data_IF_510113810739
#
_entry.id   IF_510113810739
#
_cell.length_a   1.000
_cell.length_b   1.000
_cell.length_c   1.000
_cell.angle_alpha   90.00
_cell.angle_beta   90.00
_cell.angle_gamma   90.00
#
_symmetry.space_group_name_H-M   'P 1'
#
loop_
_entity.id
_entity.type
_entity.pdbx_description
1 polymer ?
#
# COMPACT_ATOMS: atom_id res chain seq x y z
N UNK A 1 3.33 -2.21 -23.79
CA UNK A 1 3.96 -2.41 -23.44
C UNK A 1 5.47 -3.13 -22.84
N UNK A 2 4.60 -4.60 -22.96
CA UNK A 2 5.32 -5.88 -22.78
C UNK A 2 6.36 -6.11 -23.75
N UNK A 3 5.97 -5.50 -24.96
CA UNK A 3 6.90 -5.76 -26.18
C UNK A 3 7.93 -4.48 -26.19
N UNK A 4 7.36 -3.21 -25.51
CA UNK A 4 8.63 -2.28 -25.67
C UNK A 4 9.84 -2.59 -24.78
N UNK A 5 9.15 -2.99 -23.47
CA UNK A 5 9.85 -2.63 -22.40
C UNK A 5 10.81 -3.83 -22.24
N UNK A 6 10.48 -4.67 -22.66
CA UNK A 6 11.69 -5.53 -23.49
C UNK A 6 11.24 -7.07 -22.13
N UNK A 7 11.91 -8.42 -21.95
CA UNK A 7 11.83 -8.87 -20.98
C UNK A 7 12.75 -9.32 -19.89
N UNK A 8 13.59 -7.86 -19.66
CA UNK A 8 14.44 -8.16 -18.86
C UNK A 8 14.52 -7.13 -17.64
N UNK A 9 12.97 -6.01 -17.63
CA UNK A 9 12.96 -5.39 -16.61
C UNK A 9 11.89 -6.06 -15.85
N UNK A 10 12.32 -6.05 -14.27
CA UNK A 10 12.19 -6.67 -13.55
C UNK A 10 10.99 -5.86 -12.68
N UNK A 11 9.85 -6.70 -11.98
CA UNK A 11 9.10 -6.27 -11.47
C UNK A 11 9.33 -6.32 -10.09
N UNK A 12 8.77 -5.43 -8.71
CA UNK A 12 8.50 -5.86 -7.14
C UNK A 12 7.89 -6.05 -6.91
N UNK A 13 7.27 -7.29 -6.70
CA UNK A 13 6.37 -7.83 -5.75
C UNK A 13 6.12 -7.13 -3.98
N UNK A 14 6.90 -6.47 -3.42
CA UNK A 14 6.48 -5.87 -1.96
C UNK A 14 6.46 -6.92 -1.32
N UNK A 15 6.78 -8.24 -1.20
CA UNK A 15 6.12 -9.50 -0.47
C UNK A 15 7.07 -10.64 -0.36
N UNK A 16 7.40 -11.11 0.62
CA UNK A 16 8.29 -12.27 0.73
C UNK A 16 8.95 -12.04 2.51
N UNK A 17 10.04 -13.03 2.47
CA UNK A 17 10.72 -13.13 3.58
C UNK A 17 11.99 -13.21 3.59
N UNK A 18 12.84 -12.37 4.98
CA UNK A 18 14.67 -12.07 4.85
C UNK A 18 15.08 -10.88 4.72
N UNK A 19 16.01 -10.63 4.25
CA UNK A 19 16.54 -9.34 4.47
C UNK A 19 16.98 -8.74 2.99
N UNK A 20 16.87 -7.34 2.98
CA UNK A 20 17.10 -6.74 2.06
C UNK A 20 17.86 -5.39 2.17
N UNK A 21 18.80 -5.01 1.49
CA UNK A 21 19.07 -3.87 2.08
C UNK A 21 19.56 -3.05 3.45
N UNK A 22 19.57 -3.77 4.28
CA UNK A 22 19.76 -4.01 6.28
C UNK A 22 18.45 -3.77 6.90
N UNK A 23 17.36 -3.87 6.00
CA UNK A 23 15.49 -4.31 6.35
C UNK A 23 14.82 -5.45 5.99
N UNK A 24 14.05 -5.89 7.14
CA UNK A 24 13.11 -6.83 6.48
C UNK A 24 12.54 -6.51 5.40
N UNK A 25 12.58 -7.41 4.40
CA UNK A 25 11.74 -7.30 3.28
C UNK A 25 10.07 -7.59 3.25
N UNK A 26 9.29 -7.24 2.15
CA UNK A 26 7.91 -6.93 2.27
C UNK A 26 6.87 -6.14 3.29
N UNK A 27 5.65 -6.06 2.99
CA UNK A 27 4.84 -5.36 3.58
C UNK A 27 4.18 -5.29 4.97
N UNK A 28 4.25 -4.83 6.11
CA UNK A 28 3.65 -5.83 7.17
C UNK A 28 2.29 -5.28 7.43
N UNK A 29 1.85 -6.10 8.27
CA UNK A 29 0.73 -5.52 8.47
C UNK A 29 0.52 -6.31 10.06
N UNK A 30 -0.66 -5.35 10.87
CA UNK A 30 -0.64 -5.78 12.14
C UNK A 30 -2.68 -5.94 11.98
N UNK A 31 -3.45 -7.05 13.33
CA UNK A 31 -4.54 -7.01 13.20
C UNK A 31 -5.00 -6.25 14.53
N UNK A 32 -5.76 -5.93 15.14
CA UNK A 32 -6.62 -5.40 16.27
C UNK A 32 -8.02 -4.96 16.36
N UNK A 33 -8.48 -5.26 17.94
CA UNK A 33 -9.83 -5.42 18.35
C UNK A 33 -10.54 -4.15 17.56
N UNK A 34 -11.66 -3.98 17.80
CA UNK A 34 -12.64 -3.04 17.46
C UNK A 34 -12.41 -2.05 18.76
N UNK A 35 -11.69 -2.35 19.72
CA UNK A 35 -11.38 -1.48 21.17
C UNK A 35 -9.77 -0.75 20.80
N UNK A 36 -8.81 -0.99 20.06
CA UNK A 36 -7.80 -0.33 19.90
C UNK A 36 -7.95 1.21 19.85
N UNK A 37 -7.28 1.55 20.63
CA UNK A 37 -7.29 3.31 21.03
C UNK A 37 -6.91 3.77 19.26
N UNK A 38 -7.60 4.80 19.72
CA UNK A 38 -7.55 5.62 17.93
C UNK A 38 -6.61 6.99 18.06
N UNK A 39 -5.28 7.07 17.63
CA UNK A 39 -4.24 8.08 17.84
C UNK A 39 -4.76 8.84 16.49
N UNK A 40 -4.22 10.19 16.96
CA UNK A 40 -4.45 11.51 15.62
C UNK A 40 -3.14 11.43 15.15
N UNK A 41 -3.61 11.73 13.54
CA UNK A 41 -2.67 11.34 12.51
C UNK A 41 -3.06 13.18 12.17
N UNK A 42 -1.57 13.04 11.43
CA UNK A 42 -1.10 13.75 10.36
C UNK A 42 -0.84 13.50 8.80
N UNK A 43 -1.01 14.17 8.03
CA UNK A 43 -0.73 14.09 6.75
C UNK A 43 0.00 15.24 5.73
N UNK A 44 1.22 14.37 5.04
CA UNK A 44 1.57 15.43 3.93
C UNK A 44 0.66 15.70 2.81
N UNK A 45 0.14 14.59 2.57
CA UNK A 45 -1.07 14.67 1.44
C UNK A 45 -2.34 15.29 2.20
N UNK A 46 -2.93 16.04 2.59
CA UNK A 46 -3.97 15.79 3.76
C UNK A 46 -5.23 16.20 3.17
N UNK A 47 -5.68 16.66 1.55
CA UNK A 47 -6.18 16.38 0.75
C UNK A 47 -6.38 15.70 0.05
N UNK A 48 -5.84 14.82 0.13
CA UNK A 48 -6.16 13.15 -0.34
C UNK A 48 -5.80 12.17 0.42
N UNK A 49 -6.37 12.34 1.83
CA UNK A 49 -6.17 11.52 2.72
C UNK A 49 -7.64 11.25 3.68
N UNK A 50 -7.50 9.78 3.97
CA UNK A 50 -8.73 10.49 5.04
C UNK A 50 -8.25 10.45 6.06
N UNK A 51 -9.49 11.28 6.87
CA UNK A 51 -9.06 12.17 7.88
C UNK A 51 -8.88 11.26 9.64
N UNK A 52 -8.03 11.79 10.26
CA UNK A 52 -7.79 10.88 11.20
C UNK A 52 -9.16 10.71 12.45
N UNK A 53 -8.96 10.30 13.59
CA UNK A 53 -8.00 9.69 14.15
C UNK A 53 -8.04 8.16 13.54
N UNK A 54 -6.46 7.11 13.86
CA UNK A 54 -6.32 5.51 13.29
C UNK A 54 -6.09 4.83 14.23
N UNK A 55 -6.41 3.49 14.21
CA UNK A 55 -6.35 2.11 14.96
C UNK A 55 -4.74 1.94 15.24
N UNK A 56 -3.80 2.69 15.06
CA UNK A 56 -2.50 2.30 15.15
C UNK A 56 -1.78 1.89 16.46
N UNK A 57 -1.45 0.99 16.65
CA UNK A 57 -1.68 0.29 18.19
C UNK A 57 0.25 0.84 18.06
N UNK A 58 1.10 1.12 19.32
CA UNK A 58 2.43 1.89 19.49
C UNK A 58 3.49 0.88 18.90
N UNK A 59 3.09 -0.44 18.84
CA UNK A 59 4.07 -1.03 18.64
C UNK A 59 3.74 -2.13 16.67
N UNK A 60 2.68 -0.84 16.21
CA UNK A 60 2.88 -1.39 14.79
C UNK A 60 4.15 -1.59 13.87
N UNK A 61 3.69 -2.52 13.68
CA UNK A 61 5.31 -2.99 12.35
C UNK A 61 5.46 -1.64 11.14
N UNK A 62 6.39 -1.60 11.07
CA UNK A 62 6.52 -0.33 9.79
C UNK A 62 7.45 -0.97 8.49
N UNK A 63 7.11 -0.81 7.73
CA UNK A 63 7.75 -1.47 6.49
C UNK A 63 9.53 -1.38 6.35
N UNK A 64 10.21 -1.72 6.43
CA UNK A 64 11.55 -1.81 6.27
C UNK A 64 11.99 -1.60 7.68
N UNK A 65 11.48 -1.79 9.01
CA UNK A 65 11.86 -1.52 10.22
C UNK A 65 11.69 -0.08 10.66
N UNK A 66 11.56 0.30 11.93
CA UNK A 66 11.93 1.61 12.50
C UNK A 66 12.78 2.74 12.09
N UNK A 67 13.76 2.21 11.65
CA UNK A 67 14.83 3.54 10.95
C UNK A 67 15.11 2.98 9.37
N UNK A 68 14.23 2.40 8.77
CA UNK A 68 13.70 2.25 7.42
C UNK A 68 13.91 4.25 6.88
N UNK A 69 14.55 4.27 6.12
CA UNK A 69 14.46 5.42 4.89
C UNK A 69 13.21 5.31 3.98
N UNK A 70 13.09 4.17 3.41
CA UNK A 70 11.76 4.01 2.07
C UNK A 70 10.58 3.88 2.23
N UNK A 71 9.49 3.27 1.82
CA UNK A 71 8.15 3.98 1.85
C UNK A 71 7.75 3.75 3.10
N UNK A 72 7.89 2.66 4.09
CA UNK A 72 7.62 2.99 5.69
C UNK A 72 6.19 2.25 5.86
N UNK A 73 5.67 1.54 4.91
CA UNK A 73 4.02 1.55 4.88
C UNK A 73 3.88 0.90 6.37
N UNK A 74 2.56 1.46 7.11
CA UNK A 74 2.38 0.87 7.83
C UNK A 74 0.43 0.39 7.75
N UNK A 75 0.45 -0.76 7.99
CA UNK A 75 -1.07 -1.36 7.36
C UNK A 75 -1.50 -2.08 8.65
N UNK A 76 -2.77 -1.64 9.03
CA UNK A 76 -4.03 -2.02 10.39
C UNK A 76 -4.84 -2.58 9.84
N UNK A 77 -5.36 -3.65 10.19
CA UNK A 77 -6.58 -4.38 10.28
C UNK A 77 -7.56 -4.22 11.08
N UNK A 78 -8.28 -3.48 11.62
CA UNK A 78 -9.43 -3.53 12.53
C UNK A 78 -10.47 -4.98 12.85
N UNK A 79 -10.34 -5.70 13.15
CA UNK A 79 -10.90 -7.33 13.18
C UNK A 79 -12.54 -6.64 13.78
N UNK A 80 -13.79 -6.94 13.26
CA UNK A 80 -14.45 -7.02 13.84
C UNK A 80 -15.53 -6.13 13.50
N UNK A 81 -15.11 -4.52 12.62
CA UNK A 81 -15.56 -3.54 11.70
C UNK A 81 -15.02 -3.69 10.37
N UNK A 82 -14.24 -4.78 9.93
CA UNK A 82 -13.43 -5.24 8.49
C UNK A 82 -12.82 -3.78 7.76
N UNK A 83 -12.55 -3.05 8.45
CA UNK A 83 -11.99 -1.89 8.17
C UNK A 83 -10.27 -1.72 8.19
N UNK A 84 -9.50 -1.95 6.95
CA UNK A 84 -8.23 -1.29 6.56
C UNK A 84 -8.01 -0.20 6.57
N UNK A 85 -6.81 0.08 7.65
CA UNK A 85 -6.30 1.89 7.52
C UNK A 85 -4.69 1.30 6.66
N UNK A 86 -4.48 2.13 5.89
CA UNK A 86 -3.07 1.84 5.37
C UNK A 86 -2.80 3.77 4.99
N UNK A 87 -0.90 3.55 5.66
CA UNK A 87 -0.35 4.86 5.70
C UNK A 87 1.05 4.51 5.06
N UNK A 88 0.98 5.56 3.77
CA UNK A 88 3.05 5.30 3.47
C UNK A 88 3.73 6.90 4.03
N UNK A 89 4.76 6.32 4.37
CA UNK A 89 5.85 7.23 4.79
C UNK A 89 5.63 7.29 6.55
N UNK A 90 5.30 6.72 7.28
CA UNK A 90 4.40 6.78 8.48
C UNK A 90 5.99 6.82 9.70
N UNK A 91 5.34 8.11 10.15
CA UNK A 91 6.59 7.84 11.56
C UNK A 91 5.55 8.44 12.92
N UNK A 92 6.17 7.39 13.72
CA UNK A 92 5.58 7.86 14.98
C UNK A 92 6.11 8.91 15.59
N UNK A 93 5.06 9.81 16.39
CA UNK A 93 5.84 11.16 16.97
C UNK A 93 5.68 11.15 18.51
N UNK A 94 6.69 11.30 19.48
CA UNK A 94 7.00 11.88 20.87
C UNK A 94 5.31 12.19 21.66
N UNK A 95 4.41 12.74 21.25
CA UNK A 95 3.50 12.33 21.97
C UNK A 95 2.24 11.39 21.96
N UNK A 96 2.68 10.83 21.01
CA UNK A 96 2.09 9.41 20.64
C UNK A 96 0.92 9.57 19.58
N UNK A 97 0.67 10.64 18.59
CA UNK A 97 0.07 10.95 17.62
C UNK A 97 1.09 10.23 16.62
N UNK A 98 0.94 10.13 15.29
CA UNK A 98 1.42 9.76 13.74
C UNK A 98 1.44 10.83 12.76
N UNK A 99 2.53 10.65 11.84
CA UNK A 99 2.63 11.53 10.82
C UNK A 99 2.66 10.52 9.71
N UNK A 100 2.21 10.74 8.71
CA UNK A 100 2.17 10.12 7.29
C UNK A 100 2.20 10.90 6.11
N UNK A 101 2.82 10.80 5.20
CA UNK A 101 2.26 10.90 3.99
C UNK A 101 1.59 11.06 3.69
N UNK A 102 0.85 10.20 3.43
CA UNK A 102 -0.67 9.57 2.86
C UNK A 102 -1.32 8.68 3.66
N UNK A 103 -2.57 8.52 3.76
CA UNK A 103 -3.58 8.09 4.36
C UNK A 103 -4.95 7.34 3.53
N UNK A 104 -5.29 6.07 3.60
CA UNK A 104 -6.20 5.50 3.61
C UNK A 104 -6.91 4.85 4.22
N UNK A 105 -8.50 4.77 4.13
CA UNK A 105 -9.34 4.05 4.96
C UNK A 105 -10.18 3.17 4.31
N UNK A 106 -10.25 1.77 3.54
CA UNK A 106 -10.83 0.76 3.14
C UNK A 106 -11.94 0.04 4.13
N UNK A 107 -13.44 0.12 3.44
CA UNK A 107 -14.32 -1.12 4.02
C UNK A 107 -14.13 -1.97 3.46
N UNK A 108 -13.65 -3.33 3.91
CA UNK A 108 -13.19 -4.27 3.27
C UNK A 108 -14.86 -5.64 2.78
N UNK A 109 -15.99 -5.12 3.22
CA UNK A 109 -17.35 -5.39 2.75
C UNK A 109 -17.56 -4.38 1.64
N UNK A 110 -16.66 -4.25 0.90
CA UNK A 110 -17.02 -3.00 0.10
C UNK A 110 -16.20 -2.74 -1.31
N UNK A 111 -16.30 -2.36 -2.47
CA UNK A 111 -15.33 -2.51 -3.70
C UNK A 111 -16.00 -0.80 -3.95
N UNK A 112 -15.93 -0.09 -2.81
CA UNK A 112 -16.09 1.59 -3.54
C UNK A 112 -14.77 2.02 -3.42
N UNK A 113 -14.55 2.53 -4.12
CA UNK A 113 -13.29 3.41 -4.86
C UNK A 113 -13.09 4.71 -4.09
N UNK A 114 -11.97 5.36 -3.75
CA UNK A 114 -11.41 6.33 -3.58
C UNK A 114 -12.11 7.53 -4.67
N UNK A 115 -12.25 8.78 -4.06
CA UNK A 115 -12.54 9.93 -4.89
C UNK A 115 -11.10 10.16 -6.23
N UNK A 116 -11.95 10.55 -7.47
CA UNK A 116 -11.00 10.47 -8.67
C UNK A 116 -9.68 11.34 -8.29
N UNK A 117 -8.75 11.00 -8.20
CA UNK A 117 -7.21 11.66 -8.52
C UNK A 117 -7.09 11.73 -7.12
N UNK A 118 -7.48 11.10 -6.06
CA UNK A 118 -7.26 11.04 -4.87
C UNK A 118 -6.18 9.64 -4.40
N UNK A 119 -4.47 10.08 -4.18
CA UNK A 119 -3.78 8.63 -3.84
C UNK A 119 -4.77 8.24 -2.58
N UNK A 120 -3.70 6.81 -2.46
CA UNK A 120 -3.82 6.07 -0.88
C UNK A 120 -2.24 5.71 -0.46
N UNK A 121 -2.23 5.20 0.18
CA UNK A 121 -1.20 4.32 0.96
C UNK A 121 -0.29 3.51 -0.52
N UNK A 122 -0.57 3.48 -1.38
CA UNK A 122 -0.52 2.54 -2.77
C UNK A 122 -0.52 4.05 -3.71
N UNK A 123 0.32 4.41 -4.30
CA UNK A 123 0.20 5.83 -5.41
C UNK A 123 -0.67 5.61 -6.81
N UNK A 124 -1.35 3.69 -6.47
CA UNK A 124 -2.70 4.02 -7.84
C UNK A 124 -3.75 4.48 -6.85
N UNK A 125 -3.92 4.77 -5.52
CA UNK A 125 -5.38 5.03 -5.01
C UNK A 125 -6.20 4.17 -4.66
N UNK A 126 -4.91 2.90 -4.94
CA UNK A 126 -5.98 1.40 -4.05
C UNK A 126 -5.30 0.59 -3.13
N UNK A 127 -6.25 -0.47 -2.29
CA UNK A 127 -5.52 -0.86 -0.97
C UNK A 127 -4.63 -1.73 -0.86
N UNK A 128 -3.33 -1.81 -0.65
CA UNK A 128 -2.10 -2.67 -0.63
C UNK A 128 -2.59 -4.08 -0.17
N UNK A 129 -3.13 -4.65 0.97
CA UNK A 129 -3.17 -5.95 1.72
C UNK A 129 -3.95 -6.82 1.03
N UNK A 130 -4.82 -6.33 0.15
CA UNK A 130 -5.78 -7.59 -0.82
C UNK A 130 -4.81 -7.86 -1.91
N UNK A 131 -4.07 -7.39 -2.31
CA UNK A 131 -3.00 -7.66 -3.24
C UNK A 131 -1.71 -7.87 -3.22
N UNK A 132 -1.57 -8.33 -1.80
CA UNK A 132 -0.44 -8.77 -0.89
C UNK A 132 -0.48 -10.53 -1.20
N UNK A 133 0.56 -11.10 -1.60
CA UNK A 133 0.88 -12.92 -0.97
C UNK A 133 1.28 -13.06 0.27
N UNK A 134 0.44 -13.70 1.10
CA UNK A 134 0.36 -14.11 2.58
C UNK A 134 0.85 -15.05 2.90
N UNK A 135 1.19 -15.42 3.90
CA UNK A 135 2.10 -16.75 4.29
C UNK A 135 0.66 -17.78 4.49
N UNK A 136 -0.13 -17.43 4.91
CA UNK A 136 -1.49 -18.47 4.85
C UNK A 136 -1.91 -19.17 3.16
N UNK A 137 -1.71 -18.32 2.68
CA UNK A 137 -2.04 -18.52 1.28
C UNK A 137 -0.70 -19.29 0.27
N UNK A 138 0.22 -18.94 0.56
CA UNK A 138 1.75 -19.68 0.25
C UNK A 138 1.50 -21.08 1.17
N UNK A 139 0.83 -21.23 2.61
CA UNK A 139 1.01 -22.68 2.94
C UNK A 139 0.43 -23.39 2.68
N UNK A 140 -1.23 -22.90 2.15
CA UNK A 140 -2.36 -23.65 1.60
C UNK A 140 -2.27 -23.86 -0.13
N UNK A 141 -1.16 -23.31 -0.47
CA UNK A 141 -0.53 -23.70 -2.08
C UNK A 141 -1.67 -23.09 -3.23
N UNK A 142 -2.81 -21.50 -2.37
CA UNK A 142 -3.53 -21.35 -3.16
C UNK A 142 -3.63 -19.52 -3.12
N UNK A 143 -3.02 -19.37 -4.29
CA UNK A 143 -3.88 -17.41 -3.74
C UNK A 143 -5.10 -17.45 -4.94
N UNK A 144 -6.07 -16.88 -4.15
CA UNK A 144 -7.22 -16.50 -4.84
C UNK A 144 -7.27 -15.27 -5.63
N UNK A 145 -6.34 -14.29 -4.88
CA UNK A 145 -6.43 -12.95 -5.97
C UNK A 145 -5.38 -12.41 -6.90
N UNK A 146 -5.86 -11.24 -7.52
CA UNK A 146 -4.71 -10.54 -8.26
C UNK A 146 -3.61 -9.67 -7.07
N UNK A 147 -2.79 -10.43 -7.37
CA UNK A 147 -1.34 -9.47 -7.17
C UNK A 147 -0.63 -8.37 -7.29
N UNK A 148 -0.26 -7.58 -6.24
CA UNK A 148 0.40 -6.56 -6.20
C UNK A 148 1.33 -6.35 -7.11
N UNK A 149 1.73 -5.45 -7.91
CA UNK A 149 3.66 -5.38 -7.92
C UNK A 149 3.79 -3.81 -8.14
N UNK A 150 5.05 -3.20 -8.22
CA UNK A 150 5.11 -2.43 -8.72
C UNK A 150 6.41 -2.53 -9.91
N UNK A 151 6.85 -1.17 -10.15
CA UNK A 151 7.92 -0.88 -11.14
C UNK A 151 8.85 0.15 -11.28
N UNK A 152 9.73 0.49 -11.82
CA UNK A 152 10.21 1.57 -11.79
C UNK A 152 10.01 2.51 -12.16
N UNK A 153 9.32 2.63 -13.21
CA UNK A 153 8.48 3.75 -13.93
C UNK A 153 7.08 3.34 -14.24
N UNK A 154 6.24 4.72 -14.13
CA UNK A 154 4.94 4.20 -14.44
C UNK A 154 5.06 5.69 -15.07
N UNK A 155 3.41 5.82 -16.08
CA UNK A 155 2.96 6.67 -16.89
C UNK A 155 2.26 7.77 -15.59
N UNK A 156 2.07 9.14 -16.47
CA UNK A 156 1.26 10.13 -15.54
C UNK A 156 -0.19 9.76 -16.78
N UNK A 157 -0.58 8.73 -16.31
CA UNK A 157 -2.05 8.14 -15.84
C UNK A 157 -2.35 6.97 -15.71
N UNK A 158 -3.70 6.85 -15.25
CA UNK A 158 -4.15 5.08 -14.83
C UNK A 158 -5.16 5.03 -15.46
N UNK A 159 -5.36 3.87 -15.08
CA UNK A 159 -6.90 2.94 -15.57
C UNK A 159 -7.65 2.39 -14.65
N UNK A 160 -8.99 2.37 -14.50
CA UNK A 160 -9.82 1.73 -13.41
C UNK A 160 -9.10 0.27 -13.10
N UNK A 161 -9.09 -0.05 -11.72
CA UNK A 161 -9.85 0.74 -10.54
C UNK A 161 -9.07 1.88 -9.85
N UNK A 162 -7.92 2.02 -10.56
CA UNK A 162 -6.98 2.90 -10.31
C UNK A 162 -7.53 4.50 -9.65
N UNK A 163 -7.18 4.94 -9.45
CA UNK A 163 -8.30 6.60 -9.01
C UNK A 163 -6.78 7.99 -9.19
N UNK A 164 -5.66 7.37 -9.41
CA UNK A 164 -4.32 8.36 -8.92
C UNK A 164 -3.53 7.84 -9.80
N UNK A 165 -2.19 8.71 -10.04
CA UNK A 165 -1.07 8.58 -10.73
C UNK A 165 0.21 9.15 -9.91
N UNK A 166 1.26 9.25 -10.20
CA UNK A 166 2.16 9.25 -9.15
C UNK A 166 3.66 9.58 -10.25
N UNK A 167 3.74 9.71 -11.91
CA UNK A 167 4.50 9.96 -12.63
C UNK A 167 4.64 10.96 -13.15
N UNK A 168 5.49 11.83 -13.89
CA UNK A 168 4.89 12.62 -14.95
C UNK A 168 5.38 12.38 -16.38
N UNK A 169 6.05 10.92 -16.47
CA UNK A 169 6.18 10.23 -17.61
C UNK A 169 5.43 10.50 -18.91
N UNK A 170 5.29 10.72 -19.92
CA UNK A 170 4.33 10.34 -20.91
C UNK A 170 4.30 9.62 -22.07
N UNK A 171 5.91 9.47 -22.15
CA UNK A 171 5.82 7.95 -23.37
C UNK A 171 4.76 6.53 -23.33
N UNK A 172 4.36 6.59 -23.80
CA UNK A 172 3.40 5.44 -24.56
C UNK A 172 4.42 3.67 -23.97
N UNK A 173 5.43 3.69 -23.75
CA UNK A 173 6.28 2.57 -23.14
C UNK A 173 6.03 2.46 -21.93
N UNK A 174 5.14 3.30 -21.28
CA UNK A 174 5.43 3.41 -19.68
C UNK A 174 3.91 2.93 -19.27
N UNK A 175 3.46 1.85 -18.18
CA UNK A 175 2.53 1.71 -18.20
C UNK A 175 1.64 2.29 -17.33
N UNK A 176 0.57 2.56 -17.09
CA UNK A 176 -0.77 3.17 -16.38
C UNK A 176 -0.82 2.42 -14.77
N UNK A 177 -1.06 3.49 -14.31
CA UNK A 177 -1.38 2.80 -13.03
C UNK A 177 -2.10 1.96 -12.79
N UNK A 178 -2.54 1.05 -12.32
CA UNK A 178 -3.41 0.10 -12.40
C UNK A 178 -3.66 -0.85 -13.22
N UNK A 179 -2.88 -1.01 -14.27
CA UNK A 179 -2.91 -1.88 -15.17
C UNK A 179 -2.66 -3.37 -14.77
N UNK A 180 -3.51 -3.85 -15.55
CA UNK A 180 -3.64 -5.54 -15.46
C UNK A 180 -2.85 -6.22 -16.25
N UNK A 181 -2.18 -7.39 -15.58
CA UNK A 181 -1.33 -8.00 -16.66
C UNK A 181 -2.06 -9.76 -16.55
N UNK A 182 -1.61 -10.64 -17.38
CA UNK A 182 -2.05 -12.09 -17.06
C UNK A 182 -0.46 -12.76 -17.47
N UNK A 183 -0.08 -13.51 -16.61
CA UNK A 183 0.92 -14.47 -17.20
C UNK A 183 0.26 -15.30 -18.25
N UNK A 184 1.36 -16.09 -19.11
CA UNK A 184 0.51 -16.92 -20.05
C UNK A 184 0.93 -18.53 -19.48
#
# INVERSE_FOLDING_TARGET
>A
YVNTIGADTGMHPDFGAGMWDGGPIGIPYTTVPTSQPLVAMEFGYEDQSDPGPYPIPTNAPIEGGPDSDGDRHVLVVRRGACDLHETWYSWPTPDGSWYAGSGARFNLNSNALRPDGWTSADAAGLPILPGLVRYDEVAAGTINHALRFTVPQTRRAYVWPARHYASDLTGAQYPPMGQRFRLK
#
